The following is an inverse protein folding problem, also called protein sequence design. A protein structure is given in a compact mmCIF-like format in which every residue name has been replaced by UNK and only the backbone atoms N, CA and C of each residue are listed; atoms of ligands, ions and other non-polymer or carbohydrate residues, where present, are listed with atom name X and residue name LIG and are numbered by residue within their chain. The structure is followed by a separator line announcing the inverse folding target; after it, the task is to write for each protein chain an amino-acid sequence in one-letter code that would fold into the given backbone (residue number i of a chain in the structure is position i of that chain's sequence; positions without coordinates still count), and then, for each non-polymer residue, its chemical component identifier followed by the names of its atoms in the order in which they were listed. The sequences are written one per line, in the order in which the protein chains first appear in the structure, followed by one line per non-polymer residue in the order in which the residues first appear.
data_IF_482302737559
#
_entry.id   IF_482302737559
#
_cell.length_a   1.000
_cell.length_b   1.000
_cell.length_c   1.000
_cell.angle_alpha   90.00
_cell.angle_beta   90.00
_cell.angle_gamma   90.00
#
_symmetry.space_group_name_H-M   'P 1'
#
loop_
_entity.id
_entity.type
_entity.pdbx_description
1 polymer ?
#
# COMPACT_ATOMS: atom_id res chain seq x y z
N UNK A 1 -27.19 -4.39 36.49
CA UNK A 1 -26.64 -3.25 35.95
C UNK A 1 -25.34 -3.30 35.98
N UNK A 2 -24.89 -2.87 34.70
CA UNK A 2 -23.36 -2.83 33.87
C UNK A 2 -22.76 -1.97 34.48
N UNK A 3 -21.70 -1.88 35.47
CA UNK A 3 -20.85 -0.41 36.02
C UNK A 3 -19.82 0.61 35.28
N UNK A 4 -20.43 1.53 34.32
CA UNK A 4 -20.18 1.84 33.21
C UNK A 4 -18.86 3.03 34.30
N UNK A 5 -17.96 1.76 34.89
CA UNK A 5 -16.75 2.69 35.14
C UNK A 5 -15.58 1.16 35.40
N UNK A 6 -14.97 1.35 34.10
CA UNK A 6 -13.70 1.99 34.07
C UNK A 6 -13.38 2.38 32.58
N UNK A 7 -14.76 2.43 31.56
CA UNK A 7 -14.56 1.99 29.94
C UNK A 7 -13.09 2.78 29.38
N UNK A 8 -13.07 4.28 29.68
CA UNK A 8 -11.79 5.21 29.50
C UNK A 8 -10.79 4.52 29.69
N UNK A 9 -10.73 4.42 31.09
CA UNK A 9 -9.24 3.93 31.40
C UNK A 9 -8.54 2.87 30.90
N UNK A 10 -9.62 1.80 30.79
CA UNK A 10 -9.07 0.09 30.12
C UNK A 10 -9.70 0.59 28.80
N UNK A 11 -9.81 1.28 28.12
CA UNK A 11 -9.09 1.77 26.70
C UNK A 11 -8.30 2.23 26.36
N UNK A 12 -7.76 3.65 27.37
CA UNK A 12 -6.53 3.75 27.92
C UNK A 12 -5.17 2.75 27.54
N UNK A 13 -5.30 2.27 28.82
CA UNK A 13 -4.35 1.10 29.19
C UNK A 13 -4.30 0.09 28.06
N UNK A 14 -5.34 -0.59 27.13
CA UNK A 14 -5.16 -1.51 26.05
C UNK A 14 -4.28 -0.61 25.03
N UNK A 15 -4.94 0.88 24.73
CA UNK A 15 -3.92 1.30 23.53
C UNK A 15 -3.24 1.58 23.62
N UNK A 16 -1.92 1.82 25.07
CA UNK A 16 -0.87 1.85 25.00
C UNK A 16 0.14 0.90 25.23
N UNK A 17 -0.61 -0.32 25.81
CA UNK A 17 -0.02 -1.83 25.48
C UNK A 17 0.20 -2.09 24.35
N UNK A 18 -0.80 -1.78 23.27
CA UNK A 18 -1.02 -2.40 21.79
C UNK A 18 0.10 -1.91 21.01
N UNK A 19 -0.14 -0.27 21.56
CA UNK A 19 1.27 0.64 20.73
C UNK A 19 2.21 0.22 21.12
N UNK A 20 2.74 -0.25 22.64
CA UNK A 20 3.81 -0.87 22.68
C UNK A 20 4.61 -1.87 22.38
N UNK A 21 3.48 -2.94 22.17
CA UNK A 21 3.43 -4.62 21.73
C UNK A 21 3.78 -4.32 20.17
N UNK A 22 3.24 -3.19 19.43
CA UNK A 22 3.06 -2.80 17.82
C UNK A 22 4.38 -2.74 17.86
N UNK A 23 5.11 -1.78 18.19
CA UNK A 23 6.49 -1.49 18.25
C UNK A 23 7.70 -2.85 17.81
N UNK A 24 6.88 -3.87 18.62
CA UNK A 24 7.91 -4.59 18.50
C UNK A 24 7.34 -5.72 17.23
N UNK A 25 6.75 -5.60 16.20
CA UNK A 25 6.13 -5.85 15.20
C UNK A 25 7.64 -5.96 14.18
N UNK A 26 7.94 -6.81 13.11
CA UNK A 26 8.30 -6.33 12.17
C UNK A 26 7.73 -5.62 11.07
N UNK A 27 8.80 -4.64 10.92
CA UNK A 27 8.08 -3.68 10.00
C UNK A 27 8.63 -3.95 8.52
N UNK A 28 7.65 -4.68 7.76
CA UNK A 28 8.25 -5.01 6.47
C UNK A 28 9.03 -6.13 6.11
N UNK A 29 9.93 -6.12 5.33
CA UNK A 29 10.84 -7.01 5.09
C UNK A 29 10.21 -8.43 4.27
N UNK A 30 8.86 -8.62 3.74
CA UNK A 30 8.32 -9.44 3.14
C UNK A 30 9.10 -9.52 1.66
N UNK A 31 9.30 -10.71 0.97
CA UNK A 31 9.27 -11.26 0.18
C UNK A 31 8.38 -10.38 -0.78
N UNK A 32 8.59 -9.51 -2.05
CA UNK A 32 7.17 -9.83 -3.06
C UNK A 32 6.46 -10.91 -3.30
N UNK A 33 4.93 -11.47 -3.41
CA UNK A 33 4.27 -12.11 -3.80
C UNK A 33 5.06 -12.71 -5.28
N UNK A 34 5.09 -13.76 -5.50
CA UNK A 34 4.52 -14.03 -6.90
C UNK A 34 4.14 -13.63 -8.19
N UNK A 35 4.54 -12.76 -8.84
CA UNK A 35 3.93 -11.87 -9.78
C UNK A 35 3.71 -13.05 -10.98
N UNK A 36 2.49 -13.26 -11.87
CA UNK A 36 1.94 -13.73 -13.08
C UNK A 36 3.20 -13.21 -14.09
N UNK A 37 3.32 -14.43 -14.87
CA UNK A 37 3.71 -13.54 -15.96
C UNK A 37 2.75 -13.13 -16.83
N UNK A 38 3.15 -11.94 -17.78
CA UNK A 38 2.20 -11.31 -18.97
C UNK A 38 2.72 -11.65 -20.06
N UNK A 39 1.88 -11.70 -20.65
CA UNK A 39 2.22 -11.78 -22.29
C UNK A 39 2.49 -10.44 -22.93
N UNK A 40 3.69 -10.37 -24.15
CA UNK A 40 3.80 -8.93 -24.92
C UNK A 40 2.16 -8.36 -25.12
N UNK A 41 1.65 -9.27 -25.61
CA UNK A 41 0.20 -9.19 -26.26
C UNK A 41 -1.52 -8.91 -25.67
N UNK A 42 -0.46 -9.10 -24.18
CA UNK A 42 -1.95 -9.08 -23.07
C UNK A 42 -2.70 -7.38 -23.19
N UNK A 43 -3.88 -7.16 -23.11
CA UNK A 43 -4.62 -6.40 -22.61
C UNK A 43 -3.97 -5.39 -21.72
N UNK A 44 -3.98 -4.25 -21.48
CA UNK A 44 -3.31 -2.93 -20.99
C UNK A 44 -3.99 -2.67 -19.97
N UNK A 45 -3.86 -2.34 -18.65
CA UNK A 45 -4.53 -1.16 -18.06
C UNK A 45 -3.79 -0.11 -17.64
N UNK A 46 -4.20 0.94 -17.67
CA UNK A 46 -3.41 2.35 -17.24
C UNK A 46 -4.16 2.43 -15.86
N UNK A 47 -3.22 2.90 -14.89
CA UNK A 47 -3.65 3.30 -13.60
C UNK A 47 -3.40 4.44 -13.09
N UNK A 48 -4.29 5.64 -13.16
CA UNK A 48 -3.47 7.30 -12.97
C UNK A 48 -3.66 7.18 -11.51
N UNK A 49 -2.30 7.35 -10.95
CA UNK A 49 -2.39 7.48 -9.98
C UNK A 49 -2.14 9.34 -9.98
N UNK A 50 -2.55 10.15 -8.87
CA UNK A 50 -2.37 11.16 -9.00
C UNK A 50 -1.08 11.35 -8.19
N UNK A 51 -0.80 11.30 -6.91
CA UNK A 51 -0.11 10.99 -6.17
C UNK A 51 0.80 9.90 -6.01
N UNK A 52 2.08 9.97 -5.45
CA UNK A 52 2.84 8.78 -5.26
C UNK A 52 1.80 8.36 -3.94
N UNK A 53 1.45 6.56 -3.35
CA UNK A 53 0.92 6.11 -2.80
C UNK A 53 -0.82 5.81 -3.11
N UNK A 54 -1.15 6.39 -3.99
CA UNK A 54 -2.71 6.62 -4.79
C UNK A 54 -2.62 4.72 -5.31
N UNK A 55 -1.29 4.59 -6.29
CA UNK A 55 -1.40 3.26 -6.41
C UNK A 55 -1.81 2.17 -5.26
N UNK A 56 -1.10 2.11 -4.23
CA UNK A 56 -1.35 1.36 -3.08
C UNK A 56 -2.51 1.59 -2.54
N UNK A 57 -3.37 2.09 -2.21
CA UNK A 57 -4.79 2.85 -1.78
C UNK A 57 -5.68 2.13 -2.76
N UNK A 58 -5.71 2.07 -3.71
CA UNK A 58 -6.77 1.70 -5.42
C UNK A 58 -6.48 0.14 -5.49
N UNK A 59 -5.05 0.37 -4.64
CA UNK A 59 -4.52 -1.36 -5.52
C UNK A 59 -5.62 -2.86 -5.84
N UNK A 60 -6.17 -3.06 -5.31
CA UNK A 60 -7.36 -4.04 -5.23
C UNK A 60 -8.12 -4.39 -6.77
N UNK A 61 -8.31 -3.39 -7.52
CA UNK A 61 -8.76 -3.59 -9.23
C UNK A 61 -7.45 -4.00 -9.96
N UNK A 62 -6.41 -3.18 -9.74
CA UNK A 62 -5.38 -3.52 -10.82
C UNK A 62 -4.66 -4.90 -10.21
N UNK A 63 -4.26 -5.16 -9.58
CA UNK A 63 -3.91 -6.41 -8.63
C UNK A 63 -5.10 -7.54 -9.03
N UNK A 64 -6.34 -7.33 -9.12
CA UNK A 64 -7.14 -8.66 -9.71
C UNK A 64 -7.45 -8.67 -11.44
N UNK A 65 -6.83 -7.64 -12.12
CA UNK A 65 -6.82 -7.34 -12.88
C UNK A 65 -5.13 -8.17 -13.64
N UNK A 66 -4.28 -8.15 -13.03
CA UNK A 66 -2.90 -8.57 -13.14
C UNK A 66 -3.13 -10.61 -12.65
N UNK A 67 -3.56 -10.35 -11.43
CA UNK A 67 -3.61 -11.90 -10.95
C UNK A 67 -4.67 -12.91 -11.73
N UNK A 68 -5.54 -12.31 -12.29
CA UNK A 68 -6.74 -13.09 -12.66
C UNK A 68 -7.08 -13.27 -14.32
N UNK A 69 -6.65 -11.75 -14.47
CA UNK A 69 -7.26 -11.66 -16.04
C UNK A 69 -5.88 -11.76 -17.25
N UNK A 70 -4.64 -11.34 -16.43
CA UNK A 70 -3.44 -11.48 -16.97
C UNK A 70 -3.26 -10.13 -17.78
N UNK A 71 -3.88 -9.03 -16.97
CA UNK A 71 -3.95 -7.82 -17.67
C UNK A 71 -2.11 -7.21 -17.65
N UNK A 72 -1.71 -6.40 -18.54
CA UNK A 72 -0.29 -5.80 -18.16
C UNK A 72 -1.21 -4.51 -17.72
N UNK A 73 -0.67 -4.40 -16.62
CA UNK A 73 -1.16 -2.85 -15.59
C UNK A 73 -0.29 -2.54 -15.39
N UNK A 74 -0.04 -0.99 -15.28
CA UNK A 74 0.92 0.11 -16.12
C UNK A 74 0.37 0.99 -14.66
N UNK A 75 1.48 1.41 -14.14
CA UNK A 75 0.95 2.55 -13.12
C UNK A 75 1.45 3.95 -13.69
N UNK A 76 0.54 4.88 -14.07
CA UNK A 76 1.30 6.61 -14.42
C UNK A 76 1.35 7.19 -13.44
N UNK A 77 2.06 7.53 -12.55
CA UNK A 77 2.39 8.35 -11.85
C UNK A 77 2.01 10.21 -12.33
N UNK A 78 0.89 10.64 -12.20
CA UNK A 78 0.72 11.97 -12.62
C UNK A 78 1.67 13.04 -12.06
N UNK A 79 2.00 13.00 -10.95
CA UNK A 79 2.79 14.11 -10.26
C UNK A 79 3.36 13.25 -9.65
N UNK A 80 4.59 13.65 -9.12
CA UNK A 80 5.62 13.22 -7.90
C UNK A 80 5.51 13.91 -6.27
N UNK A 81 4.37 14.45 -6.24
CA UNK A 81 4.19 15.63 -5.17
C UNK A 81 4.61 16.90 -5.58
N UNK A 82 3.96 17.93 -4.81
CA UNK A 82 4.48 19.77 -4.89
C UNK A 82 6.10 19.89 -4.28
N UNK A 83 6.16 19.05 -3.79
CA UNK A 83 7.77 19.43 -2.72
C UNK A 83 8.92 18.94 -3.77
N UNK A 84 9.67 19.68 -4.56
CA UNK A 84 10.46 19.06 -5.75
C UNK A 84 11.73 18.52 -4.93
N UNK A 85 12.21 18.60 -3.76
CA UNK A 85 13.29 18.42 -3.41
C UNK A 85 13.21 16.57 -3.28
N UNK A 86 11.81 16.74 -2.99
CA UNK A 86 11.19 14.89 -2.73
C UNK A 86 10.71 14.29 -3.59
N UNK A 87 10.43 14.88 -4.93
CA UNK A 87 10.14 14.41 -6.29
C UNK A 87 10.83 12.52 -6.78
N UNK A 88 12.26 12.95 -6.64
CA UNK A 88 13.24 11.94 -7.05
C UNK A 88 13.34 10.61 -6.01
N UNK A 89 12.97 10.98 -4.47
CA UNK A 89 12.89 9.84 -3.75
C UNK A 89 11.66 9.39 -3.88
N UNK A 90 10.15 10.03 -4.11
CA UNK A 90 9.37 9.55 -4.44
C UNK A 90 8.94 8.85 -5.15
N UNK A 91 9.29 9.20 -6.38
CA UNK A 91 9.43 8.32 -7.43
C UNK A 91 10.10 6.69 -7.15
N UNK A 92 11.21 6.56 -6.17
CA UNK A 92 11.93 5.50 -6.29
C UNK A 92 10.91 4.53 -5.04
N UNK A 93 10.15 5.65 -4.51
CA UNK A 93 9.39 4.85 -3.39
C UNK A 93 7.96 4.13 -4.09
N UNK A 94 7.17 4.83 -5.05
CA UNK A 94 6.29 4.55 -5.73
C UNK A 94 6.97 2.88 -6.61
N UNK A 95 8.14 3.40 -7.10
CA UNK A 95 8.33 2.45 -7.80
C UNK A 95 8.68 0.69 -7.39
N UNK A 96 9.14 1.15 -6.15
CA UNK A 96 9.48 0.15 -4.93
C UNK A 96 8.15 -0.63 -4.47
N UNK A 97 7.27 0.21 -4.47
CA UNK A 97 5.57 -0.37 -4.39
C UNK A 97 4.97 -1.04 -5.09
N UNK A 98 4.77 -0.59 -6.30
CA UNK A 98 5.41 -1.05 -7.52
C UNK A 98 5.53 -2.31 -7.68
N UNK A 99 6.32 -2.37 -7.41
CA UNK A 99 7.52 -3.98 -7.61
C UNK A 99 6.95 -4.84 -6.73
N UNK A 100 6.67 -4.33 -5.58
CA UNK A 100 5.85 -5.07 -4.29
C UNK A 100 4.70 -6.07 -4.67
N UNK A 101 3.97 -5.46 -5.33
CA UNK A 101 2.62 -5.66 -5.33
C UNK A 101 2.52 -6.94 -7.29
#
# INVERSE_FOLDING_TARGET
MHSKQNDIALWVENHARLFAEGKQLAHGQWDPPERPKVTPDAPKALIFSPHPDDECIIAGLPLRLLKQSRFQVINVAVTQGSNRDRQAARLEELRAACHYM
#
